data_IF_306664380633
#
_entry.id   IF_306664380633
#
_cell.length_a   1.000
_cell.length_b   1.000
_cell.length_c   1.000
_cell.angle_alpha   90.00
_cell.angle_beta   90.00
_cell.angle_gamma   90.00
#
_symmetry.space_group_name_H-M   'P 1'
#
loop_
_entity.id
_entity.type
_entity.pdbx_description
1 polymer ?
#
# COMPACT_ATOMS: atom_id res chain seq x y z
N UNK A 1 26.77 7.95 -7.02
CA UNK A 1 25.10 7.06 -7.42
C UNK A 1 24.78 6.25 -6.19
N UNK A 2 23.78 6.40 -6.05
CA UNK A 2 23.19 4.98 -5.26
C UNK A 2 23.22 3.85 -5.76
N UNK A 3 23.32 2.54 -5.78
CA UNK A 3 23.30 1.85 -6.05
C UNK A 3 21.71 1.06 -6.17
N UNK A 4 20.97 1.41 -7.31
CA UNK A 4 19.56 0.62 -7.64
C UNK A 4 20.04 -0.85 -8.32
N UNK A 5 18.38 -1.40 -8.62
CA UNK A 5 18.57 -2.41 -9.25
C UNK A 5 18.83 -2.37 -10.68
N UNK A 6 18.43 -0.99 -11.22
CA UNK A 6 18.35 -0.72 -12.53
C UNK A 6 18.74 0.77 -12.53
N UNK A 7 19.74 1.25 -13.81
CA UNK A 7 19.77 2.73 -13.54
C UNK A 7 18.85 3.41 -14.51
N UNK A 8 17.79 2.54 -15.56
CA UNK A 8 16.68 3.11 -16.13
C UNK A 8 15.67 2.03 -15.90
N UNK A 9 14.11 2.57 -16.10
CA UNK A 9 13.21 1.64 -15.98
C UNK A 9 12.15 2.12 -17.04
N UNK A 10 12.08 0.83 -17.72
CA UNK A 10 10.84 0.99 -19.13
C UNK A 10 9.73 0.94 -18.80
N UNK A 11 8.76 2.10 -18.77
CA UNK A 11 7.24 1.64 -18.11
C UNK A 11 6.49 2.19 -19.22
N UNK A 12 6.50 1.04 -20.03
CA UNK A 12 5.93 0.75 -20.85
C UNK A 12 4.80 -0.07 -20.10
N UNK A 13 3.36 0.33 -21.04
CA UNK A 13 1.99 -0.29 -20.69
C UNK A 13 0.99 -0.04 -21.65
N UNK A 14 -0.01 -0.89 -21.33
CA UNK A 14 -1.47 -0.57 -22.00
C UNK A 14 -2.32 0.22 -20.86
N UNK A 15 -3.48 1.15 -21.41
CA UNK A 15 -4.14 1.96 -20.24
C UNK A 15 -5.52 1.79 -21.14
N UNK A 16 -6.35 1.79 -19.69
CA UNK A 16 -7.90 2.03 -20.39
C UNK A 16 -8.46 3.20 -19.05
N UNK A 17 -8.98 3.88 -19.37
CA UNK A 17 -10.05 4.73 -18.62
C UNK A 17 -11.20 4.40 -18.73
N UNK A 18 -12.32 4.39 -17.26
CA UNK A 18 -13.95 4.20 -17.89
C UNK A 18 -14.17 5.08 -16.80
N UNK A 19 -14.96 5.68 -17.03
CA UNK A 19 -15.55 6.81 -16.74
C UNK A 19 -16.90 6.65 -16.35
N UNK A 20 -17.57 6.78 -15.42
CA UNK A 20 -18.81 6.37 -14.42
C UNK A 20 -19.64 8.23 -14.39
N UNK A 21 -21.10 7.49 -14.06
CA UNK A 21 -21.73 8.63 -13.48
C UNK A 21 -21.57 9.18 -12.36
N UNK A 22 -21.56 10.12 -11.97
CA UNK A 22 -21.05 10.74 -10.31
C UNK A 22 -20.01 11.45 -10.71
N UNK A 23 -18.83 11.74 -11.78
CA UNK A 23 -18.04 12.47 -11.29
C UNK A 23 -16.62 11.56 -11.00
N UNK A 24 -16.46 10.37 -10.87
CA UNK A 24 -15.41 9.60 -11.09
C UNK A 24 -14.72 8.80 -12.48
N UNK A 25 -13.96 8.25 -11.99
CA UNK A 25 -13.01 7.65 -13.34
C UNK A 25 -12.19 6.42 -12.48
N UNK A 26 -12.10 5.26 -13.08
CA UNK A 26 -11.30 4.30 -12.87
C UNK A 26 -10.36 4.21 -14.14
N UNK A 27 -9.09 4.29 -13.54
CA UNK A 27 -7.66 4.41 -14.67
C UNK A 27 -7.39 2.97 -14.43
N UNK A 28 -7.21 1.68 -15.47
CA UNK A 28 -6.44 0.57 -15.19
C UNK A 28 -4.76 0.88 -16.19
N UNK A 29 -4.08 0.68 -15.60
CA UNK A 29 -2.98 -0.04 -16.54
C UNK A 29 -2.35 -1.62 -16.63
N UNK A 30 -1.97 -2.11 -17.77
CA UNK A 30 -1.75 -3.26 -17.69
C UNK A 30 -0.20 -3.29 -18.20
N UNK A 31 0.82 -4.42 -17.20
CA UNK A 31 2.07 -4.22 -17.70
C UNK A 31 2.47 -5.86 -18.15
N UNK A 32 3.50 -6.06 -18.51
CA UNK A 32 3.94 -7.63 -18.86
C UNK A 32 4.28 -8.39 -17.50
N UNK A 33 4.27 -7.73 -16.64
CA UNK A 33 4.44 -8.45 -15.04
C UNK A 33 3.28 -7.87 -14.04
N UNK A 34 2.15 -7.41 -14.65
CA UNK A 34 1.17 -6.85 -13.57
C UNK A 34 0.43 -6.10 -14.13
N UNK A 35 -0.17 -5.55 -13.00
CA UNK A 35 -1.67 -5.25 -13.40
C UNK A 35 -1.86 -3.93 -12.01
N UNK A 36 -2.45 -2.91 -13.07
CA UNK A 36 -2.76 -1.60 -11.89
C UNK A 36 -4.37 -0.77 -11.95
N UNK A 37 -4.73 -0.45 -11.08
CA UNK A 37 -5.66 0.30 -11.35
C UNK A 37 -5.88 1.36 -9.95
N UNK A 38 -6.75 2.48 -10.50
CA UNK A 38 -6.49 3.53 -9.54
C UNK A 38 -7.78 4.34 -9.77
N UNK A 39 -8.68 5.18 -9.01
CA UNK A 39 -9.72 6.06 -8.88
C UNK A 39 -9.24 7.52 -9.34
N UNK A 40 -10.25 8.49 -10.19
CA UNK A 40 -9.56 8.96 -10.62
C UNK A 40 -11.13 10.32 -10.21
N UNK A 41 -10.97 11.47 -8.99
CA UNK A 41 -12.04 12.64 -9.18
C UNK A 41 -11.88 13.60 -10.16
N UNK A 42 -13.24 14.24 -10.35
CA UNK A 42 -13.21 15.48 -11.46
C UNK A 42 -14.41 16.30 -10.96
N UNK A 43 -14.84 16.14 -9.73
CA UNK A 43 -15.56 17.29 -8.98
C UNK A 43 -15.06 18.75 -8.64
N UNK A 44 -16.17 19.33 -8.85
CA UNK A 44 -15.60 20.73 -8.72
C UNK A 44 -15.44 21.29 -7.47
N UNK A 45 -15.61 20.72 -6.62
CA UNK A 45 -15.65 21.08 -5.16
C UNK A 45 -13.87 20.91 -4.61
N UNK A 46 -13.86 22.30 -3.96
CA UNK A 46 -12.38 22.21 -3.47
C UNK A 46 -12.02 21.20 -2.72
N UNK A 47 -13.05 20.49 -1.61
CA UNK A 47 -12.50 19.38 -0.71
C UNK A 47 -13.78 18.20 -0.70
N UNK A 48 -13.52 17.29 -0.79
CA UNK A 48 -14.19 15.73 -0.40
C UNK A 48 -13.83 15.29 1.09
N UNK A 49 -15.09 14.28 1.48
CA UNK A 49 -14.91 13.32 2.24
C UNK A 49 -14.71 11.88 1.65
N UNK A 50 -14.13 11.12 1.69
CA UNK A 50 -13.89 9.58 1.07
C UNK A 50 -14.42 8.98 2.19
N UNK A 51 -15.46 7.99 2.18
CA UNK A 51 -15.82 7.48 3.65
C UNK A 51 -15.44 6.14 3.44
N UNK A 52 -15.32 5.93 2.63
CA UNK A 52 -14.04 3.99 2.13
C UNK A 52 -13.99 4.00 0.36
N UNK A 53 -13.15 3.12 -0.04
CA UNK A 53 -12.52 2.45 -0.45
C UNK A 53 -12.40 0.88 -0.46
N UNK A 54 -13.16 0.15 -1.76
CA UNK A 54 -12.90 -1.10 -1.38
C UNK A 54 -11.94 -1.76 -2.81
N UNK A 55 -11.20 -2.28 -2.43
CA UNK A 55 -10.67 -2.93 -3.32
C UNK A 55 -10.71 -4.58 -2.94
N UNK A 56 -11.28 -5.45 -3.43
CA UNK A 56 -11.16 -7.07 -3.49
C UNK A 56 -10.48 -7.87 -4.20
N UNK A 57 -10.02 -8.81 -3.98
CA UNK A 57 -9.51 -9.76 -4.78
C UNK A 57 -9.94 -11.23 -3.85
N UNK A 58 -10.11 -11.85 -5.59
CA UNK A 58 -10.62 -13.40 -5.27
C UNK A 58 -9.50 -14.39 -6.09
N UNK A 59 -9.04 -15.26 -5.64
CA UNK A 59 -8.37 -16.33 -6.11
C UNK A 59 -9.05 -17.68 -6.92
N UNK A 60 -8.83 -18.16 -7.52
CA UNK A 60 -9.64 -19.45 -8.35
C UNK A 60 -9.62 -20.59 -7.10
N UNK A 61 -8.42 -21.04 -5.59
CA UNK A 61 -8.64 -21.83 -5.13
C UNK A 61 -8.03 -21.27 -3.82
N UNK A 62 -8.40 -22.07 -2.99
CA UNK A 62 -7.02 -21.79 -1.79
C UNK A 62 -5.42 -21.78 -2.07
N UNK A 63 -4.59 -20.67 -1.32
CA UNK A 63 -3.60 -20.53 -2.03
C UNK A 63 -2.83 -20.32 -0.60
N UNK A 64 -1.66 -20.66 -0.57
CA UNK A 64 -0.41 -19.49 0.54
C UNK A 64 -0.48 -18.50 0.51
N UNK A 65 -0.55 -17.70 1.54
CA UNK A 65 -0.25 -16.50 1.62
C UNK A 65 0.79 -16.17 2.66
N UNK A 66 1.35 -15.09 2.92
CA UNK A 66 2.54 -14.13 3.18
C UNK A 66 1.93 -12.69 3.89
N UNK A 67 1.77 -13.00 4.96
CA UNK A 67 1.63 -11.49 5.74
C UNK A 67 2.21 -11.54 6.78
N UNK A 68 2.14 -9.92 6.65
CA UNK A 68 2.48 -9.64 7.84
C UNK A 68 1.43 -8.56 9.05
N UNK A 69 0.91 -9.66 10.03
CA UNK A 69 -0.55 -9.28 10.64
C UNK A 69 -0.26 -8.10 12.41
N UNK A 70 -0.17 -6.38 11.82
CA UNK A 70 -0.31 -5.94 13.07
C UNK A 70 -0.96 -6.21 13.94
N UNK A 71 -0.72 -5.87 15.25
CA UNK A 71 -2.14 -5.81 16.31
C UNK A 71 -3.05 -4.50 16.04
N UNK A 72 -2.82 -3.21 14.98
CA UNK A 72 -3.79 -2.01 14.60
C UNK A 72 -3.29 -0.97 13.47
N UNK A 73 -3.60 -0.06 13.78
CA UNK A 73 -3.33 0.70 12.70
C UNK A 73 -2.12 1.48 13.31
N UNK A 74 -2.13 1.51 14.45
CA UNK A 74 -1.02 2.45 15.21
C UNK A 74 0.30 1.64 15.81
N UNK A 75 0.92 0.88 15.45
CA UNK A 75 2.45 -0.05 15.88
C UNK A 75 3.59 0.22 14.95
N UNK A 76 4.50 -0.09 15.67
CA UNK A 76 5.38 -0.44 14.98
C UNK A 76 5.87 -1.09 13.69
N UNK A 77 4.71 -1.88 13.40
CA UNK A 77 5.13 -2.31 12.12
C UNK A 77 5.95 -3.55 12.05
N UNK A 78 6.25 -3.89 13.31
CA UNK A 78 7.77 -4.85 13.48
C UNK A 78 7.27 -6.92 13.87
N UNK A 79 5.93 -7.22 13.28
CA UNK A 79 5.76 -8.34 13.32
C UNK A 79 6.59 -9.07 12.28
N UNK A 80 7.08 -9.88 12.58
CA UNK A 80 7.01 -11.42 11.87
C UNK A 80 5.87 -11.91 10.80
N UNK A 81 6.38 -12.34 9.21
CA UNK A 81 5.76 -12.87 8.46
C UNK A 81 5.08 -14.41 9.12
N UNK A 82 3.53 -14.29 8.86
CA UNK A 82 3.45 -15.52 9.03
C UNK A 82 2.80 -15.77 7.63
N UNK A 83 2.80 -17.21 7.44
CA UNK A 83 2.66 -18.29 6.35
C UNK A 83 1.60 -18.90 6.46
N UNK A 84 0.60 -19.16 5.88
CA UNK A 84 -0.57 -20.08 6.13
C UNK A 84 -1.42 -19.80 4.77
N UNK A 85 -2.72 -20.85 4.42
CA UNK A 85 -3.31 -21.08 3.07
C UNK A 85 -4.39 -19.89 3.68
N UNK A 86 -5.08 -19.57 2.64
CA UNK A 86 -5.55 -18.04 2.31
C UNK A 86 -6.81 -18.38 3.14
N UNK A 87 -7.58 -19.51 3.16
CA UNK A 87 -8.73 -19.72 4.23
C UNK A 87 -9.09 -19.89 5.66
N UNK A 88 -7.78 -20.00 5.83
CA UNK A 88 -6.89 -19.70 7.11
C UNK A 88 -6.59 -18.01 7.80
N UNK A 89 -7.14 -17.08 7.17
CA UNK A 89 -7.36 -15.89 7.39
C UNK A 89 -9.15 -15.27 6.98
N UNK A 90 -9.60 -15.01 7.68
CA UNK A 90 -11.01 -15.09 8.30
C UNK A 90 -11.02 -13.49 8.41
N UNK A 91 -12.15 -13.26 8.68
CA UNK A 91 -12.58 -11.73 8.81
C UNK A 91 -12.38 -11.24 10.05
N UNK A 92 -12.41 -12.13 11.04
CA UNK A 92 -12.04 -11.69 12.18
C UNK A 92 -10.56 -11.76 12.69
N UNK A 93 -9.89 -12.03 11.88
CA UNK A 93 -8.28 -12.31 12.58
C UNK A 93 -7.73 -10.56 11.88
N UNK A 94 -6.48 -10.53 12.43
CA UNK A 94 -5.92 -8.99 12.64
C UNK A 94 -5.64 -9.02 10.95
N UNK A 95 -5.99 -7.55 10.32
CA UNK A 95 -5.90 -7.32 8.98
C UNK A 95 -3.93 -7.28 8.85
N UNK A 96 -3.44 -7.07 7.60
CA UNK A 96 -2.20 -7.50 7.37
C UNK A 96 -1.84 -6.47 6.62
N UNK A 97 -0.54 -6.07 6.30
CA UNK A 97 0.42 -4.85 5.66
C UNK A 97 0.23 -4.67 4.50
N UNK A 98 0.61 -4.38 3.75
CA UNK A 98 1.52 -4.20 2.58
C UNK A 98 3.02 -4.32 2.47
N UNK A 99 3.85 -5.10 1.54
CA UNK A 99 2.79 -5.79 0.25
C UNK A 99 2.29 -7.57 1.23
N UNK A 100 1.29 -7.88 0.44
CA UNK A 100 1.35 -9.06 0.97
C UNK A 100 1.57 -10.49 -0.70
N UNK A 101 2.08 -11.07 -0.24
CA UNK A 101 2.59 -12.20 -1.04
C UNK A 101 1.51 -13.33 -1.04
N UNK A 102 1.42 -14.05 -2.42
CA UNK A 102 0.34 -14.88 -2.94
C UNK A 102 0.85 -16.03 -3.72
N UNK A 103 1.04 -17.45 -3.56
CA UNK A 103 1.91 -18.34 -4.07
C UNK A 103 0.49 -19.46 -4.96
N UNK A 104 0.51 -18.63 -6.25
CA UNK A 104 -0.33 -18.88 -6.89
C UNK A 104 -0.06 -20.43 -7.75
N UNK A 105 1.15 -20.82 -7.27
CA UNK A 105 1.15 -21.80 -7.84
C UNK A 105 3.14 -22.34 -7.54
N UNK A 106 3.85 -23.36 -7.77
CA UNK A 106 4.96 -23.57 -7.39
C UNK A 106 5.99 -22.83 -8.04
N UNK A 107 5.70 -22.12 -9.32
CA UNK A 107 6.62 -21.38 -9.91
C UNK A 107 6.13 -19.72 -10.23
N UNK A 108 4.59 -19.27 -9.48
CA UNK A 108 4.05 -18.04 -10.05
C UNK A 108 3.57 -17.70 -8.35
N UNK A 109 3.67 -16.01 -8.59
CA UNK A 109 3.71 -15.65 -7.10
C UNK A 109 2.77 -14.51 -7.84
N UNK A 110 1.92 -13.71 -6.82
CA UNK A 110 1.60 -12.30 -6.88
C UNK A 110 1.44 -11.88 -5.81
N UNK A 111 1.78 -10.16 -6.23
CA UNK A 111 2.67 -9.55 -5.04
C UNK A 111 1.61 -8.38 -4.98
N UNK A 112 0.47 -8.34 -4.12
CA UNK A 112 0.04 -6.85 -4.19
C UNK A 112 0.20 -5.90 -3.15
N UNK A 113 0.27 -4.81 -3.45
CA UNK A 113 0.53 -3.83 -3.21
C UNK A 113 0.50 -2.14 -3.88
N UNK A 114 0.81 -0.84 -2.80
CA UNK A 114 0.15 0.24 -3.50
C UNK A 114 1.34 0.57 -3.98
N UNK A 115 0.91 2.01 -4.64
CA UNK A 115 2.30 2.84 -5.16
C UNK A 115 1.53 4.24 -5.28
N UNK A 116 2.19 5.32 -5.25
CA UNK A 116 2.08 6.91 -5.47
C UNK A 116 0.92 7.10 -3.99
N UNK A 117 1.52 6.44 -3.08
CA UNK A 117 0.54 7.10 -2.07
C UNK A 117 0.80 8.53 -1.36
N UNK A 118 0.01 9.66 -1.39
CA UNK A 118 0.66 10.67 -1.04
C UNK A 118 -0.65 11.14 -0.29
N UNK A 119 -0.69 11.90 0.22
CA UNK A 119 -1.89 12.67 1.18
C UNK A 119 -3.45 11.85 1.05
N UNK A 120 -3.27 10.51 1.16
CA UNK A 120 -4.38 9.56 1.64
C UNK A 120 -3.89 8.78 2.20
N UNK A 121 -4.78 7.68 2.98
CA UNK A 121 -4.46 6.34 3.87
C UNK A 121 -3.57 5.08 3.08
N UNK A 122 -2.89 4.80 3.91
CA UNK A 122 -2.57 3.44 3.25
C UNK A 122 -3.18 2.11 3.45
N UNK A 123 -3.39 1.39 2.26
CA UNK A 123 -4.32 0.31 2.41
C UNK A 123 -4.00 -0.94 3.34
N UNK A 124 -4.70 -1.31 4.13
CA UNK A 124 -4.77 -2.79 4.55
C UNK A 124 -5.04 -3.88 4.29
N UNK A 125 -4.81 -5.10 4.46
CA UNK A 125 -6.20 -6.10 3.72
C UNK A 125 -6.06 -7.13 5.33
N UNK A 126 -7.62 -7.70 4.47
CA UNK A 126 -8.35 -8.47 5.37
C UNK A 126 -8.79 -9.39 4.40
N UNK A 127 -8.79 -11.44 5.72
CA UNK A 127 -9.25 -12.01 4.96
C UNK A 127 -10.83 -12.44 4.84
N UNK A 128 -10.92 -13.03 3.61
CA UNK A 128 -12.54 -13.01 3.72
C UNK A 128 -12.88 -14.97 4.20
N UNK A 129 -11.86 -15.77 4.76
CA UNK A 129 -12.09 -17.17 5.37
C UNK A 129 -12.06 -18.13 4.21
N UNK A 130 -12.19 -17.37 3.24
CA UNK A 130 -11.92 -18.67 1.61
C UNK A 130 -11.13 -17.88 0.68
N UNK A 131 -11.19 -17.91 -0.25
CA UNK A 131 -9.78 -17.53 -0.96
C UNK A 131 -9.72 -15.95 -1.91
N UNK A 132 -9.63 -15.23 -0.68
CA UNK A 132 -9.65 -14.07 -0.90
C UNK A 132 -9.57 -13.10 0.36
N UNK A 133 -9.42 -11.64 -0.21
CA UNK A 133 -8.78 -10.49 0.59
C UNK A 133 -9.77 -8.99 0.22
N UNK A 134 -10.08 -8.42 1.17
CA UNK A 134 -10.45 -7.03 0.78
C UNK A 134 -9.81 -5.71 1.59
N UNK A 135 -10.05 -4.81 0.65
CA UNK A 135 -9.17 -3.53 1.59
C UNK A 135 -9.57 -3.21 3.04
N UNK A 136 -9.07 -2.63 3.87
CA UNK A 136 -9.32 -1.95 5.12
C UNK A 136 -8.47 -0.73 5.07
N UNK A 137 -8.85 0.20 5.61
CA UNK A 137 -8.35 1.75 5.98
C UNK A 137 -8.56 2.11 7.17
N UNK A 138 -7.83 2.80 8.10
CA UNK A 138 -7.66 3.58 9.29
C UNK A 138 -8.34 4.99 8.57
N UNK A 139 -9.82 5.46 9.92
CA UNK A 139 -9.96 6.50 9.88
C UNK A 139 -9.90 8.40 10.54
N UNK A 140 -10.17 8.72 9.57
CA UNK A 140 -9.36 10.04 9.96
C UNK A 140 -9.31 10.07 11.81
N UNK A 141 -8.58 10.67 12.36
CA UNK A 141 -8.45 11.23 13.80
C UNK A 141 -8.54 12.44 13.65
N UNK A 142 -9.45 12.36 14.91
CA UNK A 142 -10.24 14.12 15.18
C UNK A 142 -9.71 14.63 16.33
N UNK A 143 -8.87 13.48 17.10
CA UNK A 143 -8.86 13.78 18.56
C UNK A 143 -8.02 12.75 19.02
N UNK A 144 -6.71 14.02 19.70
CA UNK A 144 -5.60 12.66 20.22
C UNK A 144 -5.67 12.81 21.65
N UNK A 145 -4.94 11.60 22.50
CA UNK A 145 -4.49 12.05 24.22
C UNK A 145 -3.90 11.11 24.23
N UNK A 146 -2.90 11.27 25.24
CA UNK A 146 -1.35 11.15 25.86
C UNK A 146 -1.76 9.57 25.67
N UNK A 147 -0.70 8.93 25.88
CA UNK A 147 -0.49 7.39 25.81
C UNK A 147 0.76 7.16 26.27
N UNK A 148 1.08 7.44 27.38
CA UNK A 148 2.57 7.16 27.73
C UNK A 148 3.10 8.37 27.30
N UNK A 149 4.95 8.00 27.71
CA UNK A 149 5.69 9.27 27.72
C UNK A 149 6.02 9.83 25.78
N UNK A 150 5.95 9.40 25.24
CA UNK A 150 6.04 9.28 23.78
C UNK A 150 5.21 8.90 22.90
N UNK A 151 3.82 8.74 23.23
CA UNK A 151 2.65 8.40 22.07
C UNK A 151 1.63 8.98 22.58
N UNK A 152 0.63 9.10 21.20
CA UNK A 152 -0.33 9.22 21.27
C UNK A 152 -1.75 8.06 21.16
N UNK A 153 -2.65 8.38 21.86
CA UNK A 153 -3.36 7.37 21.21
C UNK A 153 -4.89 8.34 20.55
N UNK A 154 -5.56 7.92 19.90
CA UNK A 154 -6.47 8.14 18.91
C UNK A 154 -8.13 8.26 19.87
N UNK A 155 -9.16 9.43 20.66
CA UNK A 155 -9.36 9.54 21.21
C UNK A 155 -10.99 9.58 20.78
N UNK A 156 -10.93 10.42 19.32
CA UNK A 156 -12.16 9.99 18.52
C UNK A 156 -11.46 10.13 16.62
N UNK A 157 -12.61 9.58 16.27
CA UNK A 157 -11.87 9.39 14.64
C UNK A 157 -13.71 9.60 14.02
N UNK A 158 -13.52 10.30 12.81
CA UNK A 158 -14.61 10.32 12.09
C UNK A 158 -14.97 8.85 11.53
N UNK A 159 -15.95 9.32 10.59
CA UNK A 159 -16.73 8.03 9.73
C UNK A 159 -15.74 8.12 8.63
N UNK A 160 -15.40 8.90 7.90
CA UNK A 160 -14.12 8.82 6.81
C UNK A 160 -13.42 8.46 6.66
N UNK A 161 -12.59 8.23 5.73
CA UNK A 161 -11.21 7.78 5.70
C UNK A 161 -10.10 8.91 4.96
N UNK A 162 -10.70 9.92 4.26
CA UNK A 162 -9.87 10.77 4.09
C UNK A 162 -10.37 11.91 3.67
N UNK A 163 -10.32 13.02 3.57
CA UNK A 163 -10.42 14.32 3.37
C UNK A 163 -10.00 15.19 2.29
N UNK A 164 -9.57 15.06 1.24
CA UNK A 164 -9.03 15.59 -0.01
C UNK A 164 -9.44 16.69 -0.87
N UNK A 165 -9.00 16.91 -1.86
CA UNK A 165 -9.08 17.53 -2.49
C UNK A 165 -10.52 17.29 -3.57
N UNK A 166 -11.13 17.48 -4.45
CA UNK A 166 -12.32 17.06 -5.44
C UNK A 166 -11.99 16.48 -6.20
N UNK A 167 -10.80 17.24 -7.25
CA UNK A 167 -10.52 16.83 -7.89
C UNK A 167 -9.06 16.24 -7.87
N UNK A 168 -8.85 14.89 -8.49
CA UNK A 168 -7.33 14.26 -7.65
C UNK A 168 -7.17 12.87 -8.61
N UNK A 169 -6.23 12.52 -8.66
CA UNK A 169 -5.94 11.26 -8.85
C UNK A 169 -5.61 10.57 -7.46
N UNK A 170 -6.23 8.90 -7.44
CA UNK A 170 -5.62 8.34 -5.78
C UNK A 170 -4.56 7.45 -5.85
N UNK A 171 -4.03 6.37 -5.04
CA UNK A 171 -3.13 5.87 -5.04
C UNK A 171 -3.21 4.49 -6.10
N UNK A 172 -2.42 3.68 -6.40
CA UNK A 172 -2.67 2.86 -7.07
C UNK A 172 -2.62 1.57 -6.52
N UNK A 173 -3.44 0.44 -7.24
CA UNK A 173 -3.55 -0.52 -6.15
C UNK A 173 -2.76 -1.50 -7.86
N UNK A 174 -1.86 -2.17 -7.01
CA UNK A 174 -1.13 -3.08 -8.24
C UNK A 174 -1.18 -4.76 -7.64
N UNK A 175 -1.21 -5.52 -8.38
CA UNK A 175 -0.19 -7.14 -8.68
C UNK A 175 0.79 -7.27 -9.47
N UNK A 176 1.89 -7.11 -9.15
CA UNK A 176 2.74 -7.72 -9.51
C UNK A 176 2.70 -9.36 -9.79
N UNK A 177 3.07 -9.48 -11.13
CA UNK A 177 2.29 -11.00 -11.13
C UNK A 177 3.93 -11.71 -11.92
N UNK A 178 4.32 -12.91 -11.61
CA UNK A 178 5.72 -13.59 -11.78
C UNK A 178 6.45 -14.71 -11.22
N UNK A 179 7.36 -15.29 -11.33
CA UNK A 179 7.94 -16.23 -10.55
C UNK A 179 8.52 -15.29 -9.42
N UNK A 180 9.26 -16.16 -8.42
CA UNK A 180 9.72 -15.51 -7.06
C UNK A 180 10.75 -14.93 -7.43
N UNK A 181 11.72 -15.12 -8.88
CA UNK A 181 12.67 -14.35 -8.82
C UNK A 181 12.33 -12.64 -9.72
N UNK A 182 11.77 -12.78 -10.52
CA UNK A 182 10.29 -11.65 -11.28
C UNK A 182 10.02 -10.66 -10.22
N UNK A 183 9.55 -11.02 -9.13
CA UNK A 183 8.36 -10.65 -8.04
C UNK A 183 10.07 -9.63 -7.26
N UNK A 184 10.92 -10.50 -7.07
CA UNK A 184 12.23 -9.80 -5.87
C UNK A 184 12.67 -8.42 -7.10
N UNK A 185 12.57 -9.07 -8.22
CA UNK A 185 13.09 -8.07 -9.51
C UNK A 185 12.13 -6.75 -9.84
N UNK A 186 10.72 -7.17 -9.52
CA UNK A 186 9.84 -6.05 -10.45
C UNK A 186 9.82 -4.37 -9.39
N UNK A 187 9.56 -3.34 -10.48
CA UNK A 187 9.52 -2.20 -10.30
C UNK A 187 8.24 -1.20 -10.61
N UNK A 188 7.66 -2.02 -10.34
CA UNK A 188 5.95 -1.70 -10.67
C UNK A 188 5.79 -0.52 -9.84
N UNK A 189 6.35 -0.61 -8.54
CA UNK A 189 6.25 0.86 -7.60
C UNK A 189 6.58 2.27 -8.15
N UNK A 190 7.95 1.92 -8.18
CA UNK A 190 8.47 2.95 -9.26
C UNK A 190 7.44 3.63 -10.58
N UNK A 191 7.50 2.62 -11.42
CA UNK A 191 6.89 2.75 -12.80
C UNK A 191 5.19 3.01 -12.61
N UNK A 192 4.44 3.10 -11.34
CA UNK A 192 3.48 3.93 -11.04
C UNK A 192 3.71 5.10 -10.05
N UNK A 193 4.67 5.40 -9.38
CA UNK A 193 4.83 6.39 -9.31
C UNK A 193 5.08 7.68 -9.75
N UNK A 194 4.18 8.67 -8.99
CA UNK A 194 4.27 10.39 -9.44
C UNK A 194 6.04 10.28 -9.94
N UNK A 195 6.43 11.52 -10.75
CA UNK A 195 8.16 11.39 -10.64
C UNK A 195 8.36 12.56 -9.35
N UNK A 196 9.90 11.88 -9.28
CA UNK A 196 10.17 13.05 -8.17
C UNK A 196 10.21 14.53 -8.30
N UNK A 197 9.48 15.33 -7.02
CA UNK A 197 9.53 16.63 -7.55
C UNK A 197 11.16 17.59 -6.77
N UNK A 198 12.01 17.08 -6.51
CA UNK A 198 12.78 17.13 -6.08
C UNK A 198 14.22 17.37 -7.55
N UNK A 199 14.09 18.70 -7.54
CA UNK A 199 14.63 19.00 -8.89
C UNK A 199 16.67 18.94 -8.60
N UNK A 200 17.25 19.27 -7.70
CA UNK A 200 18.20 19.10 -7.21
C UNK A 200 18.69 17.51 -6.20
N UNK A 201 19.13 16.74 -6.61
CA UNK A 201 19.70 15.78 -5.69
C UNK A 201 21.15 15.12 -5.57
N UNK A 202 22.07 16.20 -6.35
CA UNK A 202 23.73 16.11 -5.65
C UNK A 202 24.25 16.15 -4.41
N UNK A 203 23.66 16.63 -3.70
CA UNK A 203 23.94 17.02 -2.05
C UNK A 203 23.20 15.22 -1.44
N UNK A 204 22.56 14.52 -1.99
CA UNK A 204 22.39 13.27 -1.85
C UNK A 204 23.87 12.38 -1.61
N UNK A 205 24.00 11.81 -0.45
CA UNK A 205 25.50 10.88 -0.54
C UNK A 205 25.19 10.16 0.63
N UNK A 206 25.00 8.97 -0.03
CA UNK A 206 25.50 7.54 0.76
C UNK A 206 26.33 7.19 1.43
N UNK A 207 25.91 6.41 2.59
CA UNK A 207 27.57 6.53 3.63
C UNK A 207 27.39 6.04 4.90
N UNK A 208 28.24 5.74 5.98
CA UNK A 208 27.93 5.22 7.24
C UNK A 208 27.36 6.00 7.80
N UNK A 209 26.90 5.87 9.00
CA UNK A 209 25.93 6.84 9.43
C UNK A 209 25.62 6.21 11.51
N UNK A 210 26.37 7.13 12.38
CA UNK A 210 26.45 6.69 13.41
C UNK A 210 24.78 7.09 14.25
N UNK A 211 24.20 6.01 14.87
CA UNK A 211 22.90 5.72 15.01
C UNK A 211 23.11 5.49 16.57
N UNK A 212 22.89 6.78 17.90
CA UNK A 212 22.79 6.10 18.96
C UNK A 212 21.84 5.49 19.71
N UNK A 213 20.42 6.07 19.31
CA UNK A 213 19.60 5.32 19.68
C UNK A 213 19.37 3.35 19.72
N UNK A 214 19.56 3.30 19.00
CA UNK A 214 19.64 2.25 19.16
C UNK A 214 20.66 0.96 19.81
N UNK A 215 21.58 1.68 20.14
CA UNK A 215 23.08 1.35 21.28
C UNK A 215 22.38 1.73 22.76
N UNK A 216 20.90 2.00 23.16
CA UNK A 216 20.85 2.64 24.17
C UNK A 216 21.41 3.60 24.84
N UNK A 217 20.32 4.84 25.46
CA UNK A 217 20.95 6.03 25.97
C UNK A 217 22.26 5.95 26.78
N UNK A 218 23.63 6.85 26.13
CA UNK A 218 24.20 7.21 26.52
C UNK A 218 24.05 8.00 27.83
N UNK A 219 24.43 7.94 29.01
CA UNK A 219 23.79 8.65 30.10
C UNK A 219 24.16 9.98 29.85
N UNK A 220 24.05 11.29 29.50
CA UNK A 220 24.74 12.44 29.43
C UNK A 220 24.94 13.21 30.97
#
# INVERSE_FOLDING_TARGET
AVPLKHSEIDNSYNSMTVSFNGGYEVEFRAFDNGVAHRFITTGKQPRIEVDGEKFSVAFPSDMKIHLQQPGGFKTAYEEVYSHKNMSEWGYDDRMSTLPVLVEASDSLCVLVSESDLSDYPCMFLRGNGANGFTSVFPKVPLEFGEDGDRSLKILKEADYIAETAGSRTFPWRYMAIGTPKEILEQTLTCQLASPSVIGEAGWVRPGFVCWEWWNGAIPY
#
